data_IF_384516254294
#
_entry.id   IF_384516254294
#
_cell.length_a   1.000
_cell.length_b   1.000
_cell.length_c   1.000
_cell.angle_alpha   90.00
_cell.angle_beta   90.00
_cell.angle_gamma   90.00
#
_symmetry.space_group_name_H-M   'P 1'
#
loop_
_entity.id
_entity.type
_entity.pdbx_description
1 polymer ?
#
# COMPACT_ATOMS: atom_id res chain seq x y z
N UNK A 1 11.53 -23.01 9.92
CA UNK A 1 10.35 -22.89 10.86
C UNK A 1 9.98 -23.89 11.42
N UNK A 2 9.66 -23.35 12.89
CA UNK A 2 9.08 -24.10 14.12
C UNK A 2 7.54 -24.31 14.10
N UNK A 3 7.42 -25.70 14.13
CA UNK A 3 5.50 -26.14 14.14
C UNK A 3 5.53 -26.03 15.33
N UNK A 4 4.30 -25.68 15.59
CA UNK A 4 3.41 -26.39 17.04
C UNK A 4 1.90 -26.45 16.44
N UNK A 5 1.36 -27.65 16.57
CA UNK A 5 -0.07 -27.85 16.30
C UNK A 5 -0.53 -26.99 17.55
N UNK A 6 -1.87 -26.76 17.38
CA UNK A 6 -2.99 -26.60 18.33
C UNK A 6 -4.33 -26.79 18.25
N UNK A 7 -4.99 -25.95 18.94
CA UNK A 7 -6.47 -26.81 18.74
C UNK A 7 -7.06 -27.37 17.61
N UNK A 8 -7.50 -28.68 16.92
CA UNK A 8 -8.24 -29.05 15.89
C UNK A 8 -9.75 -29.19 16.69
N UNK A 9 -10.57 -29.01 15.21
CA UNK A 9 -12.23 -29.50 15.60
C UNK A 9 -12.74 -29.57 14.41
N UNK A 10 -14.16 -30.81 14.49
CA UNK A 10 -14.37 -31.34 13.17
C UNK A 10 -15.59 -30.88 12.45
N UNK A 11 -15.90 -30.54 11.70
CA UNK A 11 -17.25 -30.29 11.23
C UNK A 11 -17.78 -30.57 9.96
N UNK A 12 -19.26 -30.70 9.77
CA UNK A 12 -19.65 -31.38 8.66
C UNK A 12 -20.18 -30.41 7.82
N UNK A 13 -19.25 -30.10 6.39
CA UNK A 13 -19.82 -29.46 5.44
C UNK A 13 -20.79 -30.04 4.56
N UNK A 14 -21.64 -29.74 3.82
CA UNK A 14 -22.39 -29.84 2.80
C UNK A 14 -21.34 -29.88 1.35
N UNK A 15 -21.51 -31.00 0.34
CA UNK A 15 -21.01 -30.96 -1.03
C UNK A 15 -21.82 -30.66 -1.50
N UNK A 16 -23.02 -31.19 -1.85
CA UNK A 16 -24.09 -30.88 -2.20
C UNK A 16 -25.91 -31.16 -1.30
N UNK A 17 -26.57 -31.16 -1.75
CA UNK A 17 -27.80 -31.37 -1.68
C UNK A 17 -27.95 -32.72 -0.37
N UNK A 18 -27.35 -33.76 -1.05
CA UNK A 18 -27.19 -35.36 -0.36
C UNK A 18 -25.75 -35.86 0.18
N UNK A 19 -25.10 -35.05 0.12
CA UNK A 19 -23.77 -35.35 0.45
C UNK A 19 -22.81 -34.52 1.85
N UNK A 20 -22.62 -34.88 2.37
CA UNK A 20 -22.03 -34.34 4.00
C UNK A 20 -20.32 -34.75 4.08
N UNK A 21 -19.46 -33.98 3.97
CA UNK A 21 -18.17 -34.39 4.11
C UNK A 21 -17.63 -34.21 5.65
N UNK A 22 -17.20 -35.02 6.28
CA UNK A 22 -16.49 -34.32 7.79
C UNK A 22 -15.24 -33.31 7.59
N UNK A 23 -14.74 -32.35 7.84
CA UNK A 23 -14.16 -31.56 7.43
C UNK A 23 -12.96 -31.15 8.75
N UNK A 24 -11.98 -31.46 9.37
CA UNK A 24 -11.47 -31.86 10.23
C UNK A 24 -10.68 -30.24 10.24
N UNK A 25 -10.66 -28.88 11.28
CA UNK A 25 -9.88 -28.27 11.51
C UNK A 25 -8.86 -27.90 12.38
N UNK A 26 -7.50 -27.27 12.09
CA UNK A 26 -6.69 -26.93 13.48
C UNK A 26 -5.84 -25.70 12.96
N UNK A 27 -5.75 -25.15 14.06
CA UNK A 27 -5.33 -23.65 14.23
C UNK A 27 -3.52 -24.46 14.21
N UNK A 28 -2.62 -24.12 13.49
CA UNK A 28 -1.47 -23.94 13.55
C UNK A 28 -0.66 -22.97 14.21
N UNK A 29 0.17 -22.58 15.11
CA UNK A 29 0.93 -21.95 15.40
C UNK A 29 2.40 -22.16 14.89
N UNK A 30 2.69 -21.33 14.00
CA UNK A 30 4.51 -21.27 13.46
C UNK A 30 5.34 -20.24 13.95
N UNK A 31 6.66 -20.20 14.18
CA UNK A 31 7.12 -19.34 14.18
C UNK A 31 8.91 -19.20 13.39
N UNK A 32 8.89 -17.64 13.22
CA UNK A 32 10.05 -17.69 12.46
C UNK A 32 10.91 -17.73 13.00
N UNK A 33 12.45 -18.78 12.82
CA UNK A 33 13.45 -18.92 13.18
C UNK A 33 14.56 -18.19 12.60
N UNK A 34 14.48 -16.77 11.68
CA UNK A 34 15.19 -15.90 11.70
C UNK A 34 15.06 -14.37 12.23
N UNK A 35 13.44 -14.35 12.54
CA UNK A 35 12.94 -13.31 13.33
C UNK A 35 12.04 -13.35 14.34
N UNK A 36 12.05 -14.62 14.60
CA UNK A 36 11.18 -15.14 15.93
C UNK A 36 9.72 -14.75 16.13
N UNK A 37 8.97 -13.91 14.95
CA UNK A 37 7.85 -13.67 15.21
C UNK A 37 6.73 -15.09 14.84
N UNK A 38 5.93 -14.77 15.33
CA UNK A 38 4.88 -15.93 15.75
C UNK A 38 4.00 -15.36 14.38
N UNK A 39 3.03 -16.69 13.54
CA UNK A 39 2.32 -16.41 13.00
C UNK A 39 0.99 -17.86 13.28
N UNK A 40 -0.16 -17.63 12.93
CA UNK A 40 -1.48 -18.71 13.13
C UNK A 40 -1.16 -18.66 11.94
N UNK A 41 -2.18 -20.40 11.50
CA UNK A 41 -2.59 -20.90 10.42
C UNK A 41 -4.24 -21.87 10.32
N UNK A 42 -4.83 -21.63 9.92
CA UNK A 42 -6.17 -22.58 9.78
C UNK A 42 -6.11 -23.52 8.59
N UNK A 43 -5.49 -24.97 9.19
CA UNK A 43 -5.82 -25.72 8.49
C UNK A 43 -6.88 -26.25 8.13
N UNK A 44 -7.42 -26.65 6.80
CA UNK A 44 -8.83 -27.06 6.51
C UNK A 44 -8.45 -28.70 6.04
N UNK A 45 -8.29 -30.13 6.73
CA UNK A 45 -8.89 -31.57 5.88
C UNK A 45 -9.41 -31.57 5.73
N UNK A 46 -9.96 -31.65 4.41
CA UNK A 46 -11.27 -32.93 3.80
C UNK A 46 -10.52 -33.97 3.11
N UNK A 47 -11.67 -35.41 3.14
CA UNK A 47 -11.16 -36.23 2.03
C UNK A 47 -10.77 -35.47 0.49
N UNK A 48 -11.53 -34.38 -0.08
CA UNK A 48 -10.96 -34.35 -1.56
C UNK A 48 -9.89 -32.89 -1.28
N UNK A 49 -9.34 -32.27 -0.34
CA UNK A 49 -9.04 -31.13 -0.44
C UNK A 49 -8.15 -31.13 0.73
N UNK A 50 -6.77 -30.35 0.82
CA UNK A 50 -6.72 -29.60 2.04
C UNK A 50 -6.20 -28.33 1.71
N UNK A 51 -6.34 -27.20 2.77
CA UNK A 51 -5.75 -26.06 2.75
C UNK A 51 -5.52 -25.75 3.83
N UNK A 52 -4.39 -24.36 3.90
CA UNK A 52 -3.62 -23.60 4.66
C UNK A 52 -4.38 -22.22 4.49
N UNK A 53 -4.85 -21.61 5.61
CA UNK A 53 -5.35 -19.97 5.32
C UNK A 53 -4.31 -19.18 6.90
N UNK A 54 -3.11 -18.63 6.44
CA UNK A 54 -2.75 -17.49 7.17
C UNK A 54 -4.04 -16.73 8.18
N UNK A 55 -4.02 -16.70 9.57
CA UNK A 55 -5.10 -16.24 10.39
C UNK A 55 -4.54 -15.08 10.40
N UNK A 56 -2.82 -15.25 11.16
CA UNK A 56 -1.53 -13.93 12.04
C UNK A 56 -0.63 -14.50 11.31
N UNK A 57 0.33 -12.98 11.50
CA UNK A 57 -0.45 -11.66 11.35
C UNK A 57 -1.15 -11.46 9.76
N UNK A 58 -2.15 -10.48 9.85
CA UNK A 58 -2.92 -10.09 9.15
C UNK A 58 -1.64 -9.73 7.67
N UNK A 59 -1.59 -10.29 6.82
CA UNK A 59 -0.43 -9.65 5.98
C UNK A 59 -1.45 -9.23 4.30
N UNK A 60 -0.82 -8.22 4.01
CA UNK A 60 -1.90 -7.37 3.15
C UNK A 60 -1.03 -8.36 1.21
N UNK A 61 -1.67 -9.75 1.04
CA UNK A 61 -1.05 -10.59 -0.43
C UNK A 61 -1.18 -9.75 -1.29
N UNK A 62 -2.16 -8.48 -1.65
CA UNK A 62 -2.06 -8.13 -2.35
C UNK A 62 -1.91 -6.80 -3.10
N UNK A 63 -1.52 -5.97 -1.35
CA UNK A 63 -0.78 -4.90 -1.58
C UNK A 63 0.22 -4.41 -1.39
N UNK A 64 1.19 -3.63 -1.72
CA UNK A 64 2.53 -3.55 -1.72
C UNK A 64 2.56 -2.90 -0.41
N UNK A 65 3.83 -2.97 0.09
CA UNK A 65 3.95 -2.12 1.80
C UNK A 65 3.98 -1.15 1.60
N UNK A 66 3.29 -0.22 2.49
CA UNK A 66 3.73 1.22 2.30
C UNK A 66 5.38 1.91 2.86
N UNK A 67 5.78 2.94 1.92
CA UNK A 67 6.82 3.44 2.09
C UNK A 67 7.28 4.04 3.38
N UNK A 68 8.40 3.15 3.63
CA UNK A 68 8.50 3.97 5.49
C UNK A 68 8.64 5.30 5.22
N UNK A 69 8.96 6.25 4.70
CA UNK A 69 8.74 8.03 4.88
C UNK A 69 7.40 7.99 4.74
N UNK A 70 6.35 7.09 4.38
CA UNK A 70 4.56 7.81 4.63
C UNK A 70 4.24 8.36 5.50
N UNK A 71 3.84 9.39 6.14
CA UNK A 71 3.39 10.44 6.88
C UNK A 71 2.21 9.61 7.67
N UNK A 72 2.27 9.38 8.72
CA UNK A 72 1.37 8.52 9.42
C UNK A 72 -0.07 8.47 9.53
N UNK A 73 -0.38 9.78 9.32
CA UNK A 73 -1.70 10.08 8.95
C UNK A 73 -2.52 9.34 7.18
N UNK A 74 -1.52 9.41 6.22
CA UNK A 74 -1.54 8.85 5.13
C UNK A 74 -1.42 6.91 5.07
N UNK A 75 -0.66 6.76 6.05
CA UNK A 75 -0.42 5.13 6.17
C UNK A 75 -1.48 4.50 6.73
N UNK A 76 -2.13 5.46 7.44
CA UNK A 76 -3.38 4.69 8.14
C UNK A 76 -4.33 4.55 7.27
N UNK A 77 -4.85 5.60 6.25
CA UNK A 77 -6.09 5.78 5.22
C UNK A 77 -4.64 4.34 3.84
N UNK A 78 -3.26 4.54 3.96
CA UNK A 78 -3.26 3.41 2.79
C UNK A 78 -3.45 1.64 3.41
N UNK A 79 -3.34 1.87 4.60
CA UNK A 79 -3.24 0.25 5.00
C UNK A 79 -5.07 -0.03 5.07
N UNK A 80 -6.12 1.22 5.59
CA UNK A 80 -7.21 0.69 5.31
C UNK A 80 -7.72 0.45 3.75
N UNK A 81 -6.87 1.44 2.85
CA UNK A 81 -7.11 0.61 1.57
C UNK A 81 -6.70 -0.89 1.14
N UNK A 82 -5.78 -0.86 1.58
CA UNK A 82 -5.19 -2.23 1.25
C UNK A 82 -6.16 -3.19 1.93
N UNK A 83 -6.27 -3.57 3.03
CA UNK A 83 -7.70 -4.57 3.44
C UNK A 83 -8.76 -4.87 2.94
N UNK A 84 -8.93 -4.09 2.38
CA UNK A 84 -10.38 -4.22 1.84
C UNK A 84 -10.49 -4.10 0.23
N UNK A 85 -8.73 -3.80 -0.24
CA UNK A 85 -8.85 -4.42 -1.88
C UNK A 85 -9.17 -5.48 -2.25
N UNK A 86 -9.65 -6.85 -1.97
CA UNK A 86 -9.73 -8.23 -1.99
C UNK A 86 -11.57 -7.88 -1.89
N UNK A 87 -12.46 -7.50 -0.80
CA UNK A 87 -13.04 -7.62 -0.77
C UNK A 87 -14.23 -6.54 -1.53
N UNK A 88 -13.24 -5.21 -1.19
CA UNK A 88 -14.42 -4.16 -2.21
C UNK A 88 -12.60 -2.87 -2.97
N UNK A 89 -12.86 -3.86 -4.10
CA UNK A 89 -11.93 -3.34 -4.64
C UNK A 89 -11.80 -1.38 -5.06
N UNK A 90 -13.49 -1.33 -5.76
CA UNK A 90 -14.05 0.48 -5.75
C UNK A 90 -13.57 0.83 -4.34
N UNK A 91 -14.05 0.17 -3.12
CA UNK A 91 -13.64 0.92 -1.83
C UNK A 91 -12.56 1.33 -1.85
N UNK A 92 -11.38 0.31 -2.01
CA UNK A 92 -9.68 0.60 -1.76
C UNK A 92 -9.62 1.58 -2.92
N UNK A 93 -9.95 1.65 -3.87
CA UNK A 93 -9.72 3.07 -4.79
C UNK A 93 -10.02 4.09 -4.50
N UNK A 94 -11.37 4.39 -3.61
CA UNK A 94 -11.58 5.61 -3.27
C UNK A 94 -10.97 6.01 -1.75
N UNK A 95 -10.55 4.96 -0.94
CA UNK A 95 -9.75 5.29 -0.21
C UNK A 95 -7.73 5.64 -0.22
N UNK A 96 -7.65 5.14 -1.40
CA UNK A 96 -6.22 5.35 -2.06
C UNK A 96 -6.21 6.86 -2.38
N UNK A 97 -7.26 7.04 -3.20
CA UNK A 97 -7.84 8.95 -3.64
C UNK A 97 -7.47 9.48 -2.94
N UNK A 98 -8.08 9.32 -1.33
CA UNK A 98 -8.42 9.93 -0.10
C UNK A 98 -6.82 10.21 0.34
N UNK A 99 -6.19 9.30 0.02
CA UNK A 99 -4.56 9.49 0.74
C UNK A 99 -3.97 9.71 -0.50
N UNK A 100 -3.88 9.98 -1.63
CA UNK A 100 -3.21 10.95 -2.33
C UNK A 100 -3.70 12.43 -1.97
N UNK A 101 -5.12 12.53 -2.00
CA UNK A 101 -5.20 14.31 -1.93
C UNK A 101 -5.10 14.53 0.00
N UNK A 102 -4.72 13.79 0.50
CA UNK A 102 -4.11 14.20 1.75
C UNK A 102 -2.55 14.15 1.34
N UNK A 103 -1.86 13.64 1.57
CA UNK A 103 -0.47 13.83 0.86
C UNK A 103 -0.14 15.32 -0.27
N UNK A 104 -0.72 14.96 -1.12
CA UNK A 104 -0.69 16.10 -2.03
C UNK A 104 -1.13 17.90 -1.32
N UNK A 105 -1.85 17.08 -0.51
CA UNK A 105 -2.25 18.55 0.61
C UNK A 105 -1.25 18.96 1.26
N UNK A 106 -0.56 17.76 1.52
CA UNK A 106 0.75 18.05 2.77
C UNK A 106 1.74 18.87 1.93
N UNK A 107 2.09 18.36 0.81
CA UNK A 107 3.15 18.79 0.15
C UNK A 107 2.61 20.01 -0.46
N UNK A 108 1.50 20.50 -0.87
CA UNK A 108 1.11 21.72 -1.37
C UNK A 108 -0.11 22.16 -0.40
N UNK A 109 0.60 23.17 0.33
CA UNK A 109 -0.69 23.53 1.30
C UNK A 109 -1.57 24.55 1.10
N UNK A 110 -1.07 25.22 0.18
CA UNK A 110 -1.74 26.65 -0.32
C UNK A 110 -2.79 26.15 -1.73
N UNK A 111 -2.97 25.01 -1.84
CA UNK A 111 -4.24 25.27 -3.05
C UNK A 111 -5.12 23.89 -3.06
N UNK A 112 -6.09 24.37 -2.97
CA UNK A 112 -7.61 23.92 -2.27
C UNK A 112 -7.79 22.79 -3.44
N UNK A 113 -7.92 22.53 -5.06
CA UNK A 113 -7.77 21.76 -5.39
C UNK A 113 -6.56 20.51 -5.84
N UNK A 114 -6.85 19.20 -6.34
CA UNK A 114 -5.63 18.43 -6.33
C UNK A 114 -5.87 18.72 -7.80
N UNK A 115 -6.26 19.23 -8.59
CA UNK A 115 -5.86 19.57 -10.09
C UNK A 115 -4.45 20.74 -9.65
N UNK A 116 -4.92 21.68 -8.82
CA UNK A 116 -3.95 22.80 -8.66
C UNK A 116 -2.49 22.33 -8.07
N UNK A 117 -3.13 21.15 -6.88
CA UNK A 117 -1.86 21.00 -6.28
C UNK A 117 -0.65 19.70 -7.27
N UNK A 118 -1.54 19.31 -8.35
CA UNK A 118 -0.56 18.42 -9.04
C UNK A 118 0.11 19.45 -9.85
N UNK A 119 -0.95 20.88 -10.57
CA UNK A 119 0.38 21.70 -11.27
C UNK A 119 1.40 22.37 -10.83
N UNK A 120 1.41 22.36 -9.03
CA UNK A 120 2.46 22.99 -8.10
C UNK A 120 3.07 22.07 -8.33
N UNK A 121 3.05 21.01 -8.02
CA UNK A 121 3.96 19.72 -8.01
C UNK A 121 4.85 19.91 -9.44
N UNK A 122 4.16 19.54 -10.61
CA UNK A 122 4.91 19.76 -11.74
C UNK A 122 6.52 21.13 -11.74
N UNK A 123 5.77 22.01 -10.93
CA UNK A 123 6.60 23.00 -11.17
C UNK A 123 7.25 23.38 -10.47
N UNK A 124 7.40 22.32 -9.38
CA UNK A 124 8.35 22.04 -8.59
C UNK A 124 9.65 21.01 -8.88
N UNK A 125 9.12 20.26 -10.65
CA UNK A 125 9.54 19.30 -10.96
C UNK A 125 9.59 18.14 -10.50
N UNK A 126 8.20 17.62 -10.51
CA UNK A 126 7.30 16.43 -10.68
C UNK A 126 7.46 15.70 -11.92
N UNK A 127 8.25 14.42 -11.78
CA UNK A 127 8.81 14.03 -13.02
C UNK A 127 6.92 13.59 -14.10
N UNK A 128 6.97 14.07 -15.23
CA UNK A 128 5.50 13.76 -16.12
C UNK A 128 5.14 12.57 -16.27
N UNK A 129 5.64 11.43 -16.43
CA UNK A 129 5.42 9.85 -15.68
C UNK A 129 4.12 10.11 -14.33
N UNK A 130 4.61 10.55 -13.17
CA UNK A 130 3.89 10.64 -12.41
C UNK A 130 2.72 11.38 -11.97
N UNK A 131 2.58 12.88 -13.04
CA UNK A 131 1.92 13.82 -13.59
C UNK A 131 0.56 13.08 -13.94
N UNK A 132 0.74 11.88 -15.62
CA UNK A 132 -0.07 11.29 -15.57
C UNK A 132 -0.45 10.41 -15.06
N UNK A 133 0.30 9.47 -14.48
CA UNK A 133 -0.51 9.01 -12.76
C UNK A 133 -1.35 9.42 -12.05
N UNK A 134 -1.28 10.46 -11.38
CA UNK A 134 -1.72 11.13 -10.84
C UNK A 134 -3.67 11.47 -11.68
N UNK A 135 -3.04 12.02 -12.84
CA UNK A 135 -4.03 12.64 -13.73
C UNK A 135 -5.21 11.23 -14.05
N UNK A 136 -4.53 9.91 -14.24
CA UNK A 136 -5.42 8.93 -13.79
C UNK A 136 -6.28 8.51 -12.64
N UNK A 137 -5.63 8.58 -11.75
CA UNK A 137 -6.01 8.59 -10.19
C UNK A 137 -7.13 9.19 -9.93
N UNK A 138 -7.24 10.69 -10.70
CA UNK A 138 -8.56 11.48 -10.43
C UNK A 138 -9.81 11.05 -11.47
N UNK A 139 -9.28 10.77 -12.68
CA UNK A 139 -10.56 10.34 -13.15
C UNK A 139 -10.74 9.27 -13.10
N UNK A 140 -9.84 8.24 -12.11
CA UNK A 140 -10.79 7.01 -11.64
C UNK A 140 -11.27 6.82 -10.30
N UNK A 141 -11.12 8.30 -9.66
CA UNK A 141 -11.58 8.39 -8.44
C UNK A 141 -12.44 9.03 -8.40
N UNK A 142 -12.82 10.02 -9.65
CA UNK A 142 -14.19 10.48 -9.54
C UNK A 142 -15.61 9.96 -10.11
N UNK A 143 -14.49 8.90 -11.09
CA UNK A 143 -15.90 7.51 -11.22
C UNK A 143 -15.82 6.92 -10.22
N UNK A 144 -15.55 6.24 -9.34
CA UNK A 144 -15.42 5.47 -8.26
C UNK A 144 -16.90 6.43 -7.24
N UNK A 145 -16.48 7.39 -7.46
CA UNK A 145 -18.13 7.90 -6.85
C UNK A 145 -19.21 8.24 -7.71
N UNK A 146 -18.94 8.29 -8.79
CA UNK A 146 -20.31 8.86 -9.75
C UNK A 146 -20.35 7.05 -10.61
N UNK A 147 -21.25 6.63 -10.56
CA UNK A 147 -21.29 5.22 -11.42
C UNK A 147 -21.72 5.78 -12.40
N UNK A 148 -21.19 5.35 -13.66
CA UNK A 148 -21.92 5.31 -15.40
C UNK A 148 -20.75 5.21 -16.49
N UNK A 149 -19.09 5.38 -16.17
CA UNK A 149 -18.69 5.51 -17.03
C UNK A 149 -17.18 4.69 -17.06
N UNK A 150 -16.70 3.89 -15.76
CA UNK A 150 -15.42 3.21 -15.80
C UNK A 150 -16.06 2.09 -14.37
N UNK A 151 -16.31 0.88 -15.05
CA UNK A 151 -16.68 -0.24 -14.16
C UNK A 151 -15.54 -0.62 -13.52
N UNK A 152 -15.21 0.20 -12.23
CA UNK A 152 -14.47 -0.42 -10.91
C UNK A 152 -14.85 -1.47 -10.15
N UNK A 153 -15.98 -2.33 -10.47
CA UNK A 153 -16.38 -3.10 -9.49
C UNK A 153 -15.74 -4.45 -9.31
N UNK A 154 -14.62 -5.44 -10.83
CA UNK A 154 -13.89 -6.37 -10.56
C UNK A 154 -12.76 -6.22 -10.72
N UNK A 155 -11.74 -4.66 -10.64
CA UNK A 155 -10.57 -4.71 -11.14
C UNK A 155 -9.58 -4.61 -9.76
N UNK A 156 -9.01 -5.42 -8.63
CA UNK A 156 -8.09 -5.11 -7.99
C UNK A 156 -6.76 -4.88 -8.48
N UNK A 157 -6.24 -5.07 -9.81
CA UNK A 157 -5.32 -4.37 -10.33
C UNK A 157 -5.30 -2.89 -10.18
N UNK A 158 -6.19 -2.44 -10.30
CA UNK A 158 -6.78 -0.86 -10.16
C UNK A 158 -6.13 -0.28 -8.95
N UNK A 159 -6.31 -0.82 -8.07
CA UNK A 159 -6.43 -0.53 -6.51
C UNK A 159 -5.75 -0.91 -6.19
N UNK A 160 -4.35 -1.84 -6.46
CA UNK A 160 -3.13 -2.23 -6.46
C UNK A 160 -2.36 -1.35 -7.01
N UNK A 161 -2.51 -0.76 -7.98
CA UNK A 161 -1.61 -0.28 -8.91
C UNK A 161 -1.85 1.33 -8.15
N UNK A 162 -2.78 2.11 -7.72
CA UNK A 162 -3.19 3.25 -7.31
C UNK A 162 -2.13 3.08 -5.41
N UNK A 163 -1.98 2.36 -4.80
CA UNK A 163 -1.26 2.03 -3.84
C UNK A 163 -0.02 1.95 -4.01
N UNK A 164 0.19 1.22 -5.50
CA UNK A 164 1.77 1.53 -5.59
C UNK A 164 1.85 2.95 -6.26
N UNK A 165 1.25 3.68 -6.57
CA UNK A 165 2.15 4.88 -6.90
C UNK A 165 1.92 5.93 -6.07
N UNK A 166 1.01 5.75 -4.84
CA UNK A 166 1.06 6.50 -3.66
C UNK A 166 2.35 5.92 -3.12
N UNK A 167 2.98 5.30 -3.03
CA UNK A 167 4.53 4.77 -2.82
C UNK A 167 5.34 5.08 -3.45
N UNK A 168 5.45 5.70 -4.47
CA UNK A 168 6.30 6.15 -6.12
C UNK A 168 6.07 7.92 -5.26
N UNK A 169 4.93 8.11 -4.91
CA UNK A 169 4.88 9.97 -4.98
C UNK A 169 5.73 10.04 -3.95
N UNK A 170 5.66 9.13 -2.53
CA UNK A 170 6.59 9.24 -1.15
C UNK A 170 7.59 9.12 -1.86
N UNK A 171 8.55 8.19 -2.28
CA UNK A 171 9.10 7.75 -2.68
C UNK A 171 10.39 9.44 -3.29
N UNK A 172 9.88 10.00 -4.15
CA UNK A 172 10.00 11.00 -5.45
C UNK A 172 10.26 12.15 -4.83
N UNK A 173 8.99 12.66 -3.53
CA UNK A 173 8.63 13.71 -3.00
C UNK A 173 9.38 13.79 -1.65
N UNK A 174 9.22 12.58 -1.00
CA UNK A 174 9.98 12.78 0.37
C UNK A 174 11.34 11.54 0.27
N UNK A 175 11.21 10.80 0.04
CA UNK A 175 12.44 9.71 0.90
C UNK A 175 13.42 9.99 -0.16
N UNK A 176 13.75 10.67 -1.04
CA UNK A 176 14.66 10.52 -2.29
C UNK A 176 14.88 12.24 -1.41
N UNK A 177 14.56 12.79 -1.73
CA UNK A 177 15.05 14.34 -1.25
C UNK A 177 15.47 13.88 0.09
N UNK A 178 15.28 14.04 1.12
CA UNK A 178 15.60 13.40 2.53
C UNK A 178 17.04 12.60 2.30
N UNK A 179 17.29 11.47 1.66
CA UNK A 179 18.30 10.69 1.13
C UNK A 179 19.28 11.32 0.70
N UNK A 180 18.97 12.30 -0.12
CA UNK A 180 20.01 13.34 -0.72
C UNK A 180 20.80 14.57 0.05
N UNK A 181 19.44 14.98 0.80
CA UNK A 181 20.25 15.80 2.47
C UNK A 181 21.29 15.55 2.92
N UNK A 182 20.48 14.31 3.15
CA UNK A 182 21.75 13.35 4.39
C UNK A 182 22.84 13.24 3.95
N UNK A 183 23.12 12.49 2.66
CA UNK A 183 23.77 12.12 1.91
C UNK A 183 24.96 13.55 1.96
N UNK A 184 24.15 14.40 1.29
CA UNK A 184 25.11 16.08 1.51
C UNK A 184 25.66 17.03 2.62
N UNK A 185 24.93 15.71 4.04
CA UNK A 185 25.13 16.85 4.76
C UNK A 185 26.21 16.33 5.67
N UNK A 186 26.29 14.59 5.22
CA UNK A 186 27.67 13.86 5.47
C UNK A 186 29.10 14.13 4.84
N UNK A 187 29.03 15.21 3.86
CA UNK A 187 30.08 15.65 3.21
C UNK A 187 31.06 16.32 4.31
N UNK A 188 32.72 15.92 3.86
CA UNK A 188 33.76 16.40 4.56
C UNK A 188 33.54 18.57 4.61
N UNK A 189 33.22 18.74 5.51
CA UNK A 189 33.21 20.60 5.48
C UNK A 189 33.93 21.33 4.89
N UNK A 190 35.20 20.85 4.59
CA UNK A 190 35.78 21.41 3.27
C UNK A 190 35.14 21.65 2.05
N UNK A 191 34.66 20.36 1.72
CA UNK A 191 34.18 19.96 0.24
C UNK A 191 32.83 20.97 0.56
N UNK A 192 31.72 21.06 1.28
CA UNK A 192 30.98 21.78 1.58
C UNK A 192 30.79 23.62 1.54
N UNK A 193 32.17 24.16 2.03
CA UNK A 193 32.25 25.14 2.15
C UNK A 193 32.98 25.36 0.20
N UNK A 194 33.18 24.64 0.02
CA UNK A 194 33.81 24.92 -1.79
C UNK A 194 33.12 24.63 -2.57
N UNK A 195 31.34 24.01 -2.16
CA UNK A 195 30.26 24.22 -2.86
C UNK A 195 29.60 25.10 -3.02
N UNK A 196 29.27 25.60 -1.80
CA UNK A 196 29.12 27.40 -1.43
C UNK A 196 29.17 28.53 -2.35
N UNK A 197 30.70 28.24 -1.78
CA UNK A 197 31.76 28.96 -2.62
C UNK A 197 31.34 29.10 -4.60
N UNK A 198 31.26 27.93 -5.07
CA UNK A 198 30.95 27.93 -6.22
C UNK A 198 28.96 28.27 -6.62
N UNK A 199 28.63 27.95 -6.03
CA UNK A 199 26.88 28.32 -5.80
C UNK A 199 27.00 30.13 -5.60
N UNK A 200 27.51 30.44 -4.78
CA UNK A 200 27.23 31.97 -5.05
C UNK A 200 27.90 32.69 -5.90
N UNK A 201 29.05 32.35 -7.03
CA UNK A 201 29.56 33.11 -8.12
C UNK A 201 28.66 32.75 -9.04
N UNK A 202 27.37 31.95 -9.05
CA UNK A 202 26.20 31.78 -10.25
C UNK A 202 25.18 33.41 -10.40
N UNK A 203 25.54 33.83 -9.07
CA UNK A 203 24.28 35.20 -8.80
C UNK A 203 24.62 35.99 -9.46
#
# INVERSE_FOLDING_TARGET
MDWTYGLGFSDKEKIDANTSETVNYSIIKARCLACHKVSYWLKKNGSASSSETLIYPEVLLDAPEPNTDMPEDIKQVYLEAAKIIKDSPRASAALSRLAIEKLTKKLIPNKNSLNERIAALVKKGLSKKIQQSLDIVRIIGNNAVHPGEIDLTDNSNMATSLLSLLNVIVEEQISTPKRIEQMYNDLPQGNLKSIQKRDQTKT
#
